data_IF_293123197108
#
_entry.id   IF_293123197108
#
_cell.length_a   1.000
_cell.length_b   1.000
_cell.length_c   1.000
_cell.angle_alpha   90.00
_cell.angle_beta   90.00
_cell.angle_gamma   90.00
#
_symmetry.space_group_name_H-M   'P 1'
#
loop_
_entity.id
_entity.type
_entity.pdbx_description
1 polymer ?
#
# COMPACT_ATOMS: atom_id res chain seq x y z
N UNK A 1 11.07 -20.80 1.48
CA UNK A 1 9.20 -21.04 1.38
C UNK A 1 8.79 -19.27 1.10
N UNK A 2 9.06 -18.37 1.37
CA UNK A 2 8.04 -17.17 0.89
C UNK A 2 8.33 -17.11 -0.79
N UNK A 3 9.64 -16.79 -1.35
CA UNK A 3 10.09 -16.76 -2.59
C UNK A 3 9.35 -17.62 -3.58
N UNK A 4 9.17 -19.21 -3.03
CA UNK A 4 8.15 -19.96 -4.15
C UNK A 4 6.71 -20.03 -3.79
N UNK A 5 6.65 -19.45 -2.76
CA UNK A 5 4.65 -18.90 -2.75
C UNK A 5 4.86 -17.67 -3.44
N UNK A 6 5.31 -16.74 -3.44
CA UNK A 6 5.32 -15.23 -4.18
C UNK A 6 5.38 -15.45 -5.56
N UNK A 7 5.86 -16.93 -6.54
CA UNK A 7 6.02 -16.47 -7.56
C UNK A 7 7.81 -15.68 -8.16
N UNK A 8 8.30 -16.03 -6.76
CA UNK A 8 9.66 -15.00 -7.00
C UNK A 8 9.50 -13.61 -7.22
N UNK A 9 8.48 -12.97 -7.13
CA UNK A 9 8.14 -11.46 -6.99
C UNK A 9 8.81 -11.29 -5.19
N UNK A 10 9.56 -9.92 -5.69
CA UNK A 10 9.77 -9.19 -4.67
C UNK A 10 9.45 -8.66 -3.59
N UNK A 11 8.73 -8.55 -2.44
CA UNK A 11 8.00 -8.07 -1.37
C UNK A 11 7.97 -6.44 -1.23
N UNK A 12 9.47 -6.17 -1.06
CA UNK A 12 9.89 -4.98 -0.73
C UNK A 12 9.94 -4.61 -2.07
N UNK A 13 9.84 -3.13 -3.00
CA UNK A 13 10.13 -2.80 -4.27
C UNK A 13 10.42 -1.04 -3.68
N UNK A 14 12.27 -1.10 -4.25
CA UNK A 14 12.58 0.09 -3.91
C UNK A 14 12.27 1.14 -5.09
N UNK A 15 12.30 2.30 -4.53
CA UNK A 15 11.50 3.41 -4.68
C UNK A 15 12.79 4.62 -4.92
N UNK A 16 12.58 5.78 -5.55
CA UNK A 16 13.37 7.07 -5.18
C UNK A 16 13.89 7.62 -4.15
N UNK A 17 11.98 7.79 -3.29
CA UNK A 17 11.97 7.96 -1.94
C UNK A 17 11.72 6.94 -1.07
N UNK A 18 11.81 7.55 0.20
CA UNK A 18 11.51 6.39 1.22
C UNK A 18 9.73 6.15 1.34
N UNK A 19 8.98 7.34 0.92
CA UNK A 19 7.76 7.54 0.40
C UNK A 19 7.37 6.38 -0.69
N UNK A 20 8.00 6.34 -1.54
CA UNK A 20 8.04 5.49 -2.78
C UNK A 20 7.95 4.05 -2.42
N UNK A 21 9.07 3.99 -1.49
CA UNK A 21 9.70 2.61 -1.05
C UNK A 21 8.50 1.79 -0.48
N UNK A 22 7.98 2.47 0.76
CA UNK A 22 6.79 2.27 1.44
C UNK A 22 5.35 1.95 0.54
N UNK A 23 5.16 2.81 -0.25
CA UNK A 23 3.66 2.96 -1.23
C UNK A 23 3.99 1.23 -1.86
N UNK A 24 5.06 1.47 -2.63
CA UNK A 24 5.32 0.06 -3.71
C UNK A 24 5.21 -1.06 -3.00
N UNK A 25 6.14 -1.18 -2.04
CA UNK A 25 6.15 -2.52 -0.53
C UNK A 25 4.70 -2.51 -0.69
N UNK A 26 3.94 -1.80 -0.15
CA UNK A 26 2.82 -2.02 0.72
C UNK A 26 1.63 -3.06 -0.68
N UNK A 27 1.99 -1.93 -1.83
CA UNK A 27 0.96 -2.47 -3.20
C UNK A 27 1.62 -4.10 -3.77
N UNK A 28 3.07 -3.82 -3.12
CA UNK A 28 3.16 -5.24 -3.55
C UNK A 28 2.53 -6.99 -2.61
N UNK A 29 2.69 -6.13 -1.37
CA UNK A 29 2.06 -7.56 -0.52
C UNK A 29 0.71 -7.58 -0.80
N UNK A 30 0.08 -6.32 -1.19
CA UNK A 30 -1.39 -6.24 -1.64
C UNK A 30 -2.11 -7.44 -2.56
N UNK A 31 -0.93 -7.29 -3.72
CA UNK A 31 -0.63 -8.09 -5.10
C UNK A 31 -0.10 -9.59 -4.68
N UNK A 32 0.17 -9.63 -3.61
CA UNK A 32 1.01 -11.22 -3.12
C UNK A 32 0.01 -11.58 -1.58
N UNK A 33 -1.37 -10.86 -1.82
CA UNK A 33 -2.10 -11.96 -0.44
C UNK A 33 -2.52 -12.97 -0.92
N UNK A 34 -2.98 -13.49 -1.56
CA UNK A 34 -3.49 -15.04 -1.65
C UNK A 34 -2.48 -15.80 -1.49
N UNK A 35 -1.32 -15.47 -2.32
CA UNK A 35 0.00 -16.37 -2.12
C UNK A 35 0.49 -16.42 -0.20
N UNK A 36 0.38 -15.17 0.05
CA UNK A 36 0.66 -15.16 1.76
C UNK A 36 -0.09 -16.03 2.31
N UNK A 37 -1.18 -15.81 1.84
CA UNK A 37 -2.50 -16.77 3.01
C UNK A 37 -2.10 -17.81 2.44
N UNK A 38 -1.84 -18.59 1.50
CA UNK A 38 -1.58 -19.84 1.04
C UNK A 38 -0.10 -20.24 1.68
N UNK A 39 1.24 -19.23 2.13
CA UNK A 39 1.98 -19.73 3.00
C UNK A 39 1.72 -20.20 4.18
N UNK A 40 1.14 -18.91 4.67
CA UNK A 40 1.18 -19.12 6.17
C UNK A 40 -0.08 -20.69 6.69
N UNK A 41 -0.69 -20.93 5.72
CA UNK A 41 -1.71 -21.93 6.16
C UNK A 41 -0.77 -23.48 5.29
N UNK A 42 -0.12 -23.12 5.08
CA UNK A 42 0.59 -25.06 4.56
C UNK A 42 1.34 -25.32 5.61
N UNK A 43 1.24 -26.63 5.26
CA UNK A 43 1.69 -27.57 6.18
C UNK A 43 3.27 -27.46 6.23
N UNK A 44 3.92 -27.01 5.07
CA UNK A 44 4.95 -26.80 5.50
C UNK A 44 5.58 -25.17 6.35
N UNK A 45 4.80 -24.10 6.32
CA UNK A 45 4.83 -22.97 6.84
C UNK A 45 4.55 -23.64 8.53
N UNK A 46 3.72 -24.55 8.85
CA UNK A 46 3.15 -24.96 10.29
C UNK A 46 4.60 -25.98 11.27
N UNK A 47 5.15 -26.26 10.13
CA UNK A 47 6.42 -27.65 10.57
C UNK A 47 7.85 -26.58 10.50
N UNK A 48 7.44 -25.82 9.83
CA UNK A 48 8.75 -24.65 9.93
C UNK A 48 9.18 -24.52 11.33
N UNK A 49 10.56 -23.97 11.91
CA UNK A 49 10.69 -23.08 13.02
C UNK A 49 10.26 -21.90 13.37
N UNK A 50 10.14 -20.90 11.67
CA UNK A 50 9.71 -19.62 12.25
C UNK A 50 8.15 -19.89 12.20
N UNK A 51 7.68 -20.37 12.07
CA UNK A 51 5.89 -20.50 12.53
C UNK A 51 6.17 -20.69 14.07
N UNK A 52 7.01 -21.28 14.72
CA UNK A 52 6.96 -21.24 16.04
C UNK A 52 7.50 -20.31 16.93
N UNK A 53 8.08 -19.11 16.29
CA UNK A 53 8.33 -18.02 17.06
C UNK A 53 7.55 -17.15 17.12
N UNK A 54 7.48 -16.58 18.19
CA UNK A 54 6.80 -15.29 18.49
C UNK A 54 6.63 -14.53 16.98
N UNK A 55 7.50 -13.67 16.68
CA UNK A 55 7.40 -13.07 15.12
C UNK A 55 6.63 -13.70 14.16
N UNK A 56 6.86 -15.03 13.86
CA UNK A 56 6.02 -15.73 12.56
C UNK A 56 4.65 -15.89 13.48
N UNK A 57 4.30 -16.16 14.46
CA UNK A 57 2.99 -16.23 15.11
C UNK A 57 1.96 -15.07 14.52
N UNK A 58 2.75 -13.87 14.65
CA UNK A 58 2.61 -12.15 14.50
C UNK A 58 2.26 -11.96 13.01
N UNK A 59 3.14 -12.47 12.47
CA UNK A 59 2.92 -12.76 10.91
C UNK A 59 1.54 -13.03 10.65
N UNK A 60 1.64 -14.36 11.03
CA UNK A 60 0.64 -15.20 10.38
C UNK A 60 -0.82 -14.45 10.56
N UNK A 61 -0.93 -13.98 12.10
CA UNK A 61 -2.10 -13.52 12.55
C UNK A 61 -2.31 -12.22 11.26
N UNK A 62 -1.49 -11.54 11.03
CA UNK A 62 -1.70 -9.95 10.52
C UNK A 62 -2.02 -10.51 8.73
N UNK A 63 -1.40 -11.75 8.54
CA UNK A 63 -1.85 -11.95 7.05
C UNK A 63 -3.00 -12.48 7.36
N UNK A 64 -3.83 -12.99 7.78
CA UNK A 64 -4.75 -13.89 8.21
C UNK A 64 -5.76 -12.60 8.55
N UNK A 65 -5.83 -11.99 9.02
CA UNK A 65 -6.56 -10.60 9.67
C UNK A 65 -6.96 -9.62 8.40
N UNK A 66 -8.24 -10.30 8.39
CA UNK A 66 -9.33 -9.01 7.33
C UNK A 66 -9.05 -7.33 7.56
N UNK A 67 -9.45 -7.26 8.41
CA UNK A 67 -9.31 -5.79 9.28
C UNK A 67 -7.54 -5.15 8.51
N UNK A 68 -6.47 -5.62 8.75
CA UNK A 68 -5.51 -5.89 7.98
C UNK A 68 -5.44 -5.40 6.42
N UNK A 69 -6.05 -6.09 5.78
CA UNK A 69 -5.86 -6.39 4.33
C UNK A 69 -7.26 -4.79 3.69
N UNK A 70 -8.27 -4.69 4.88
CA UNK A 70 -9.17 -3.83 4.79
C UNK A 70 -8.22 -1.96 4.69
N UNK A 71 -7.32 -1.82 5.87
CA UNK A 71 -7.05 -0.86 5.46
C UNK A 71 -5.56 -0.71 4.67
N UNK A 72 -4.81 -2.08 4.62
CA UNK A 72 -3.72 -1.87 3.14
C UNK A 72 -5.00 -1.06 1.54
N UNK A 73 -5.54 -2.27 1.99
CA UNK A 73 -6.05 -1.35 0.38
C UNK A 73 -6.91 0.16 0.72
N UNK A 74 -7.62 0.32 1.82
CA UNK A 74 -7.74 2.00 1.67
C UNK A 74 -6.56 2.68 1.76
N UNK A 75 -5.17 2.26 2.43
CA UNK A 75 -3.85 3.11 2.07
C UNK A 75 -3.35 3.26 1.08
N UNK A 76 -3.74 1.83 -0.15
CA UNK A 76 -3.44 2.29 -1.52
C UNK A 76 -4.89 3.06 -2.34
N UNK A 77 -5.98 2.42 -2.13
CA UNK A 77 -7.03 3.87 -2.51
C UNK A 77 -6.60 6.10 -2.51
N UNK A 78 -6.15 5.62 -1.42
CA UNK A 78 -5.89 7.09 -0.99
C UNK A 78 -4.16 7.53 -1.50
N UNK A 79 -3.15 6.56 -1.48
CA UNK A 79 -1.65 7.31 -1.44
C UNK A 79 -1.60 7.02 -2.88
N UNK A 80 -2.40 6.34 -3.90
CA UNK A 80 -1.84 6.17 -5.22
C UNK A 80 -2.13 7.26 -6.23
N UNK A 81 -3.59 8.07 -5.85
CA UNK A 81 -3.66 9.55 -6.55
C UNK A 81 -2.51 10.31 -5.85
N UNK A 82 -2.28 10.43 -4.38
CA UNK A 82 -0.74 11.60 -4.15
C UNK A 82 0.67 10.94 -4.70
N UNK A 83 0.38 10.06 -4.89
CA UNK A 83 1.81 9.25 -5.55
C UNK A 83 1.50 9.82 -6.95
N UNK A 84 0.71 9.67 -7.70
CA UNK A 84 0.38 10.31 -9.43
C UNK A 84 0.78 12.12 -9.42
N UNK A 85 0.73 12.82 -8.34
CA UNK A 85 1.22 14.01 -8.42
C UNK A 85 1.91 14.18 -8.20
N UNK A 86 3.10 13.41 -7.16
CA UNK A 86 3.94 13.54 -7.08
C UNK A 86 4.62 13.34 -7.98
N UNK A 87 4.48 12.39 -8.71
CA UNK A 87 5.80 11.73 -10.13
C UNK A 87 5.46 12.62 -10.94
N UNK A 88 4.04 13.30 -11.38
CA UNK A 88 3.57 14.64 -12.38
C UNK A 88 4.45 15.96 -12.06
N UNK A 89 4.51 16.05 -10.29
CA UNK A 89 5.49 17.32 -9.95
C UNK A 89 7.23 16.81 -10.48
N UNK A 90 7.48 15.78 -9.59
CA UNK A 90 8.98 15.40 -10.23
C UNK A 90 8.92 15.75 -12.01
N UNK A 91 8.42 15.85 -12.84
CA UNK A 91 8.47 15.73 -14.13
C UNK A 91 9.34 17.04 -14.50
N UNK A 92 10.47 17.30 -14.39
CA UNK A 92 11.46 18.53 -15.04
C UNK A 92 11.07 19.57 -15.55
N UNK A 93 9.85 19.17 -16.84
CA UNK A 93 9.94 19.87 -18.17
C UNK A 93 8.86 20.98 -18.12
N UNK A 94 8.16 21.40 -17.16
CA UNK A 94 7.32 22.82 -17.33
C UNK A 94 7.58 22.94 -15.60
N UNK A 95 7.35 24.49 -14.67
CA UNK A 95 6.77 24.71 -13.87
C UNK A 95 5.81 24.29 -13.33
N UNK A 96 5.74 23.95 -12.00
CA UNK A 96 4.84 22.51 -11.73
C UNK A 96 3.44 23.52 -10.95
N UNK A 97 3.70 24.70 -11.03
CA UNK A 97 2.73 25.23 -10.16
C UNK A 97 1.79 25.51 -10.71
N UNK A 98 1.68 25.61 -12.42
CA UNK A 98 0.51 25.97 -13.14
C UNK A 98 -0.82 24.19 -13.32
N UNK A 99 0.00 22.90 -13.03
CA UNK A 99 -1.05 21.90 -13.20
C UNK A 99 -0.76 21.37 -11.51
N UNK A 100 -0.16 21.76 -10.61
CA UNK A 100 0.15 21.69 -9.35
C UNK A 100 -2.08 20.79 -8.56
N UNK A 101 -2.11 22.54 -8.93
CA UNK A 101 -3.32 22.64 -8.60
C UNK A 101 -4.51 21.46 -9.11
N UNK A 102 -4.20 21.39 -10.55
CA UNK A 102 -5.46 20.66 -10.71
C UNK A 102 -5.59 19.13 -10.70
N UNK A 103 -3.83 18.53 -10.38
CA UNK A 103 -3.67 17.63 -9.98
C UNK A 103 -3.62 16.94 -8.60
N UNK A 104 -3.37 17.90 -7.73
CA UNK A 104 -4.41 17.67 -6.35
C UNK A 104 -6.05 17.74 -6.05
N UNK A 105 -6.53 18.18 -7.07
CA UNK A 105 -8.16 18.39 -7.30
C UNK A 105 -8.27 17.15 -7.68
N UNK A 106 -7.65 16.90 -8.80
CA UNK A 106 -7.92 15.50 -9.51
C UNK A 106 -7.64 14.18 -8.28
N UNK A 107 -6.74 14.52 -7.46
CA UNK A 107 -6.13 13.73 -6.77
C UNK A 107 -7.32 13.42 -5.61
N UNK A 108 -8.10 14.62 -5.01
CA UNK A 108 -9.34 14.57 -4.44
C UNK A 108 -10.07 13.73 -5.00
N UNK A 109 -10.90 14.12 -5.96
CA UNK A 109 -11.66 13.43 -6.85
C UNK A 109 -11.77 11.98 -6.96
N UNK A 110 -10.30 11.63 -7.00
CA UNK A 110 -10.14 10.30 -7.35
C UNK A 110 -10.32 9.21 -5.60
N UNK A 111 -9.84 10.07 -4.61
CA UNK A 111 -9.79 9.39 -3.16
C UNK A 111 -11.08 9.58 -3.21
N UNK A 112 -11.75 10.94 -3.63
CA UNK A 112 -13.57 10.58 -3.08
C UNK A 112 -14.77 9.43 -3.45
N UNK A 113 -13.97 9.41 -5.32
CA UNK A 113 -14.48 8.16 -5.63
C UNK A 113 -13.98 6.63 -5.19
N UNK A 114 -13.18 6.73 -4.76
CA UNK A 114 -12.32 5.45 -4.23
C UNK A 114 -13.28 5.32 -2.80
N UNK A 115 -13.24 6.15 -1.44
CA UNK A 115 -13.89 5.84 -0.12
C UNK A 115 -15.01 6.51 -0.31
N UNK A 116 -16.02 5.41 0.41
CA UNK A 116 -17.76 5.64 0.09
C UNK A 116 -17.79 6.04 1.27
N UNK A 117 -17.16 6.74 2.49
CA UNK A 117 -17.16 7.01 3.67
C UNK A 117 -16.72 8.33 3.66
N UNK A 118 -17.59 9.34 3.58
CA UNK A 118 -17.69 10.80 4.03
C UNK A 118 -16.80 11.04 4.66
N UNK A 119 -16.96 10.90 5.70
CA UNK A 119 -16.47 11.18 7.54
C UNK A 119 -14.70 10.73 7.25
N UNK A 120 -14.25 9.87 6.38
CA UNK A 120 -12.97 9.39 6.02
C UNK A 120 -12.28 10.07 4.95
N UNK A 121 -12.54 10.28 4.08
CA UNK A 121 -11.81 11.30 2.87
C UNK A 121 -11.73 12.70 3.30
N UNK A 122 -12.83 13.32 4.09
CA UNK A 122 -12.98 14.13 5.06
C UNK A 122 -11.56 14.78 5.85
N UNK A 123 -11.57 14.09 6.42
CA UNK A 123 -10.23 13.39 7.18
C UNK A 123 -8.98 13.80 6.57
N UNK A 124 -8.85 12.92 5.53
CA UNK A 124 -7.92 13.19 4.55
C UNK A 124 -7.64 14.19 4.09
N UNK A 125 -8.76 15.04 3.48
CA UNK A 125 -8.86 16.05 2.95
C UNK A 125 -8.14 17.05 4.04
N UNK A 126 -8.50 17.29 5.29
CA UNK A 126 -7.77 17.96 5.76
C UNK A 126 -6.19 18.24 6.35
N UNK A 127 -6.08 16.79 6.21
CA UNK A 127 -4.66 16.47 6.61
C UNK A 127 -3.82 17.14 5.12
N UNK A 128 -4.52 17.10 3.89
CA UNK A 128 -3.93 17.21 2.49
C UNK A 128 -3.68 18.96 2.58
N UNK A 129 -4.20 19.45 2.93
CA UNK A 129 -5.13 21.12 3.30
C UNK A 129 -3.86 21.63 4.20
N UNK A 130 -3.95 20.94 5.25
CA UNK A 130 -2.54 21.60 6.33
C UNK A 130 -1.25 21.30 5.94
N UNK A 131 -0.96 21.15 4.94
CA UNK A 131 0.35 20.57 4.17
C UNK A 131 0.71 21.63 3.75
#
# INVERSE_FOLDING_TARGET
>A
MMRRFTMQNNLVKPGKTRFATAFLSLHSIHCQKDNLRKMVTSEEWSKSKIAKESAGKEVAHIILSYSFWNNVLHALKIGGPLVNVLRLVDGEQKPPMGYLYEAMDRAKEAIQASVSDEQKYAKVFQIIDAR
#
